data_IF_874683519713
#
_entry.id   IF_874683519713
#
_cell.length_a   1.000
_cell.length_b   1.000
_cell.length_c   1.000
_cell.angle_alpha   90.00
_cell.angle_beta   90.00
_cell.angle_gamma   90.00
#
_symmetry.space_group_name_H-M   'P 1'
#
loop_
_entity.id
_entity.type
_entity.pdbx_description
1 polymer ?
#
# COMPACT_ATOMS: atom_id res chain seq x y z
N UNK A 1 -9.16 16.59 -40.89
CA UNK A 1 -9.39 15.40 -39.96
C UNK A 1 -8.85 15.65 -38.87
N UNK A 2 -9.36 16.20 -37.84
CA UNK A 2 -9.49 16.33 -36.15
C UNK A 2 -10.09 15.65 -35.07
N UNK A 3 -8.54 14.64 -35.05
CA UNK A 3 -9.13 13.87 -33.85
C UNK A 3 -9.37 14.57 -32.40
N UNK A 4 -10.27 14.54 -31.96
CA UNK A 4 -11.27 15.13 -30.68
C UNK A 4 -11.02 14.44 -29.73
N UNK A 5 -10.38 14.68 -28.70
CA UNK A 5 -9.69 14.12 -27.66
C UNK A 5 -11.12 13.39 -26.71
N UNK A 6 -11.37 12.43 -25.86
CA UNK A 6 -12.41 12.54 -25.36
C UNK A 6 -12.04 13.06 -23.69
N UNK A 7 -12.96 14.24 -23.75
CA UNK A 7 -12.78 14.72 -22.35
C UNK A 7 -14.03 14.03 -21.41
N UNK A 8 -12.88 13.03 -20.86
CA UNK A 8 -13.19 12.07 -19.30
C UNK A 8 -13.59 13.05 -18.84
N UNK A 9 -15.68 13.09 -19.23
CA UNK A 9 -16.68 14.08 -17.86
C UNK A 9 -16.32 13.80 -16.81
N UNK A 10 -16.42 14.04 -15.21
CA UNK A 10 -16.67 13.66 -13.97
C UNK A 10 -17.66 13.08 -14.11
N UNK A 11 -17.43 11.82 -14.34
CA UNK A 11 -18.45 10.47 -13.49
C UNK A 11 -18.87 10.69 -12.38
N UNK A 12 -20.25 10.54 -12.17
CA UNK A 12 -20.44 10.84 -10.37
C UNK A 12 -21.64 9.67 -10.33
N UNK A 13 -21.69 9.36 -9.29
CA UNK A 13 -22.25 8.24 -9.11
C UNK A 13 -22.79 8.23 -7.59
N UNK A 14 -23.73 7.90 -7.09
CA UNK A 14 -24.34 7.44 -5.57
C UNK A 14 -23.48 6.59 -5.20
N UNK A 15 -22.95 6.96 -3.97
CA UNK A 15 -21.99 6.40 -2.86
C UNK A 15 -22.97 6.18 -2.22
N UNK A 16 -23.59 4.78 -1.51
CA UNK A 16 -23.97 4.05 -0.62
C UNK A 16 -23.15 4.04 0.76
N UNK A 17 -23.38 4.59 1.91
CA UNK A 17 -22.91 4.08 3.34
C UNK A 17 -24.08 4.32 4.00
N UNK A 18 -23.17 3.97 5.37
CA UNK A 18 -23.99 3.83 6.81
C UNK A 18 -24.13 5.17 6.80
N UNK A 19 -25.06 5.57 7.93
CA UNK A 19 -25.74 6.93 8.70
C UNK A 19 -24.14 7.32 9.13
N UNK A 20 -23.68 6.89 10.04
CA UNK A 20 -22.51 7.73 11.31
C UNK A 20 -21.33 7.81 10.46
N UNK A 21 -21.16 7.24 9.24
CA UNK A 21 -20.17 7.58 7.89
C UNK A 21 -20.73 9.19 7.26
N UNK A 22 -22.06 9.13 6.80
CA UNK A 22 -22.77 9.96 5.96
C UNK A 22 -22.56 11.47 6.51
N UNK A 23 -22.50 11.52 8.55
CA UNK A 23 -22.23 12.23 9.30
C UNK A 23 -21.76 12.65 9.46
N UNK A 24 -20.27 11.92 10.20
CA UNK A 24 -18.77 12.42 9.67
C UNK A 24 -18.62 13.16 8.17
N UNK A 25 -18.83 12.17 7.08
CA UNK A 25 -18.91 13.60 5.84
C UNK A 25 -19.24 14.86 5.97
N UNK A 26 -20.92 15.05 6.32
CA UNK A 26 -21.12 16.18 6.56
C UNK A 26 -20.48 17.16 7.20
N UNK A 27 -20.47 16.68 8.85
CA UNK A 27 -18.80 17.40 9.12
C UNK A 27 -18.10 18.45 8.47
N UNK A 28 -17.00 17.24 8.76
CA UNK A 28 -15.79 17.46 7.52
C UNK A 28 -15.96 18.49 6.88
N UNK A 29 -16.76 18.08 5.59
CA UNK A 29 -16.91 19.04 4.43
C UNK A 29 -17.50 20.58 4.87
N UNK A 30 -18.49 20.12 5.75
CA UNK A 30 -18.76 21.75 6.48
C UNK A 30 -17.11 22.47 7.39
N UNK A 31 -16.71 21.97 7.61
CA UNK A 31 -15.70 22.07 8.25
C UNK A 31 -14.56 22.75 7.26
N UNK A 32 -14.11 22.15 6.29
CA UNK A 32 -13.26 21.96 5.22
C UNK A 32 -13.79 23.16 4.32
N UNK A 33 -14.70 23.71 4.28
CA UNK A 33 -15.55 24.39 3.33
C UNK A 33 -15.22 23.57 1.90
N UNK A 34 -15.78 22.67 2.03
CA UNK A 34 -15.97 21.54 0.69
C UNK A 34 -16.91 21.01 0.81
N UNK A 35 -17.24 20.48 -0.77
CA UNK A 35 -18.10 19.33 -0.92
C UNK A 35 -17.59 18.46 -0.49
N UNK A 36 -18.83 17.42 0.14
CA UNK A 36 -18.75 16.04 0.48
C UNK A 36 -18.15 14.81 -0.50
N UNK A 37 -18.52 15.31 -2.20
CA UNK A 37 -17.72 14.55 -2.84
C UNK A 37 -16.58 15.25 -3.27
N UNK A 38 -16.16 16.51 -3.24
CA UNK A 38 -14.12 17.03 -3.13
C UNK A 38 -13.63 16.18 -1.64
N UNK A 39 -14.43 16.21 -0.87
CA UNK A 39 -14.30 15.79 0.67
C UNK A 39 -13.64 13.92 0.71
N UNK A 40 -14.50 13.16 0.07
CA UNK A 40 -14.46 11.64 0.19
C UNK A 40 -13.29 11.60 -1.03
N UNK A 41 -13.77 12.40 -2.19
CA UNK A 41 -12.00 12.26 -3.28
C UNK A 41 -10.92 12.50 -2.73
N UNK A 42 -10.84 13.12 -1.92
CA UNK A 42 -9.21 13.91 -1.23
C UNK A 42 -8.88 12.95 -0.21
N UNK A 43 -9.68 11.91 0.31
CA UNK A 43 -9.63 11.17 1.81
C UNK A 43 -9.37 9.92 0.72
N UNK A 44 -10.08 9.53 0.01
CA UNK A 44 -10.04 7.96 -1.04
C UNK A 44 -8.41 8.13 -1.25
N UNK A 45 -7.90 9.48 -1.97
CA UNK A 45 -6.09 9.77 -2.20
C UNK A 45 -5.40 9.39 -1.63
N UNK A 46 -5.68 10.27 -0.31
CA UNK A 46 -4.87 10.39 1.18
C UNK A 46 -4.92 8.81 1.57
N UNK A 47 -5.70 8.05 1.54
CA UNK A 47 -5.81 6.80 2.10
C UNK A 47 -5.04 5.91 1.27
N UNK A 48 -5.11 6.01 -0.30
CA UNK A 48 -4.54 4.82 -1.00
C UNK A 48 -3.10 5.34 -1.30
N UNK A 49 -2.46 6.74 -0.77
CA UNK A 49 -1.32 7.00 -0.79
C UNK A 49 -0.75 6.30 0.54
N UNK A 50 -0.86 6.86 1.66
CA UNK A 50 -0.62 6.18 3.12
C UNK A 50 -0.71 4.56 2.85
N UNK A 51 -1.57 3.84 2.24
CA UNK A 51 -1.52 2.26 2.58
C UNK A 51 -0.26 1.79 1.33
N UNK A 52 -0.28 2.39 0.01
CA UNK A 52 0.85 2.23 -0.45
C UNK A 52 2.36 2.12 0.18
N UNK A 53 2.53 3.07 1.09
CA UNK A 53 3.89 2.98 1.19
C UNK A 53 4.06 1.45 2.49
N UNK A 54 2.52 1.24 2.97
CA UNK A 54 2.71 -0.56 3.59
C UNK A 54 2.93 -1.08 2.66
N UNK A 55 2.16 -1.62 1.82
CA UNK A 55 2.45 -2.03 0.96
C UNK A 55 3.86 -2.76 -0.06
N UNK A 56 4.51 -1.21 0.15
CA UNK A 56 6.06 -1.35 -0.51
C UNK A 56 6.56 -1.64 0.63
N UNK A 57 6.69 -0.77 2.05
CA UNK A 57 7.74 -1.90 2.87
C UNK A 57 7.28 -3.24 2.97
N UNK A 58 5.87 -3.53 3.39
CA UNK A 58 5.54 -5.14 3.52
C UNK A 58 6.49 -5.79 2.07
N UNK A 59 6.23 -5.53 1.26
CA UNK A 59 6.95 -6.22 0.29
C UNK A 59 8.62 -5.79 -0.08
N UNK A 60 9.04 -4.87 0.21
CA UNK A 60 10.84 -4.94 0.19
C UNK A 60 10.81 -5.63 1.80
N UNK A 61 9.92 -5.75 2.69
CA UNK A 61 10.48 -7.28 3.80
C UNK A 61 10.50 -8.36 3.57
N UNK A 62 9.32 -8.57 2.75
CA UNK A 62 8.73 -10.27 1.61
C UNK A 62 10.63 -10.64 1.18
N UNK A 63 10.92 -9.20 0.06
CA UNK A 63 12.48 -9.19 -0.79
C UNK A 63 13.07 -9.15 0.33
N UNK A 64 13.80 -8.64 0.90
CA UNK A 64 14.68 -8.93 1.83
C UNK A 64 14.72 -10.81 2.77
N UNK A 65 13.52 -11.17 3.20
CA UNK A 65 13.74 -12.25 3.54
C UNK A 65 13.95 -13.50 1.99
N UNK A 66 13.49 -12.84 0.71
CA UNK A 66 13.62 -13.50 -0.31
C UNK A 66 15.20 -13.19 -0.87
N UNK A 67 16.28 -12.84 -0.65
CA UNK A 67 17.37 -12.09 -0.82
C UNK A 67 17.94 -13.49 -1.95
N UNK A 68 17.88 -14.85 -1.74
CA UNK A 68 17.99 -15.85 -2.90
C UNK A 68 19.18 -16.29 -2.24
N UNK A 69 20.01 -15.93 -0.74
CA UNK A 69 20.91 -16.05 -0.57
C UNK A 69 20.74 -17.68 0.24
N UNK A 70 21.40 -18.95 -0.23
CA UNK A 70 21.42 -20.02 1.27
C UNK A 70 21.19 -19.52 2.11
N UNK A 71 21.54 -18.45 2.93
CA UNK A 71 21.90 -18.15 4.07
C UNK A 71 20.16 -17.16 4.52
N UNK A 72 19.42 -16.75 3.78
CA UNK A 72 18.14 -16.24 3.95
C UNK A 72 17.05 -17.60 4.28
N UNK A 73 17.49 -18.38 2.63
CA UNK A 73 16.96 -19.93 2.65
C UNK A 73 17.09 -20.56 4.11
N UNK A 74 18.25 -21.11 4.52
CA UNK A 74 18.57 -21.66 5.81
C UNK A 74 17.89 -21.22 7.15
N UNK A 75 18.07 -20.02 7.21
CA UNK A 75 17.45 -18.87 8.09
C UNK A 75 15.69 -19.07 7.91
N UNK A 76 15.19 -18.70 7.17
CA UNK A 76 13.81 -18.89 7.21
C UNK A 76 13.60 -20.54 7.61
N UNK A 77 14.02 -21.50 7.09
CA UNK A 77 13.98 -22.84 7.19
C UNK A 77 14.04 -23.38 8.92
N UNK A 78 14.91 -22.79 9.35
CA UNK A 78 15.68 -23.10 10.66
C UNK A 78 15.01 -22.10 12.00
N UNK A 79 14.47 -21.34 11.68
CA UNK A 79 14.32 -19.86 12.53
C UNK A 79 15.44 -19.74 13.33
N UNK A 80 16.70 -19.74 12.82
CA UNK A 80 18.39 -19.53 13.31
C UNK A 80 18.64 -18.17 12.55
N UNK A 81 18.75 -16.86 13.25
CA UNK A 81 18.92 -15.73 12.23
C UNK A 81 20.54 -15.99 11.66
N UNK A 82 20.36 -14.96 10.25
CA UNK A 82 21.57 -15.48 9.10
C UNK A 82 22.84 -14.97 9.91
N UNK A 83 23.12 -13.89 11.16
CA UNK A 83 24.28 -13.40 11.39
C UNK A 83 24.91 -15.17 12.46
N UNK A 84 24.25 -15.62 13.19
CA UNK A 84 24.27 -16.89 13.44
C UNK A 84 25.05 -18.41 13.12
N UNK A 85 24.15 -18.68 11.65
CA UNK A 85 24.60 -19.59 10.67
C UNK A 85 26.10 -19.29 10.13
N UNK A 86 26.54 -17.56 10.10
CA UNK A 86 27.67 -17.40 9.58
C UNK A 86 28.77 -18.08 10.80
N UNK A 87 28.00 -17.90 12.26
CA UNK A 87 28.95 -18.25 13.46
C UNK A 87 29.07 -19.81 13.69
N UNK A 88 28.09 -20.62 13.45
CA UNK A 88 27.77 -22.59 13.37
C UNK A 88 28.56 -22.72 12.12
N UNK A 89 29.38 -22.55 11.18
CA UNK A 89 30.35 -22.81 10.22
C UNK A 89 30.30 -21.94 8.77
N UNK A 90 28.60 -21.07 8.97
CA UNK A 90 28.63 -21.00 7.42
C UNK A 90 27.83 -21.95 6.34
N UNK A 91 27.28 -21.86 5.42
CA UNK A 91 27.17 -22.39 3.81
C UNK A 91 27.84 -22.15 2.62
N UNK A 92 28.15 -23.36 2.51
CA UNK A 92 29.37 -22.66 1.56
C UNK A 92 28.33 -23.26 0.00
N UNK A 93 27.78 -21.92 -0.61
CA UNK A 93 27.13 -22.34 -2.05
C UNK A 93 28.67 -22.55 -2.87
N UNK A 94 28.55 -23.72 -3.36
CA UNK A 94 28.86 -24.69 -4.51
C UNK A 94 27.85 -23.90 -5.77
N UNK A 95 28.81 -23.19 -6.75
CA UNK A 95 28.34 -23.09 -7.92
C UNK A 95 29.05 -23.96 -8.90
#
# INVERSE_FOLDING_TARGET
MAATKPTAGRASAPLKGDRDTDELITDGAHFLGMTKKELVGEAVRAYLASHREKMRQAMLDKLRKLDGSAASSVSLLTDIPAEDIERLGGISEDI
#
